data_IF_899749813085
#
_entry.id   IF_899749813085
#
_cell.length_a   1.000
_cell.length_b   1.000
_cell.length_c   1.000
_cell.angle_alpha   90.00
_cell.angle_beta   90.00
_cell.angle_gamma   90.00
#
_symmetry.space_group_name_H-M   'P 1'
#
loop_
_entity.id
_entity.type
_entity.pdbx_description
1 polymer ?
#
# COMPACT_ATOMS: atom_id res chain seq x y z
N UNK A 1 -26.34 -26.82 13.11
CA UNK A 1 -24.87 -26.25 12.55
C UNK A 1 -23.59 -26.59 13.13
N UNK A 2 -23.81 -27.57 13.88
CA UNK A 2 -22.71 -28.15 14.95
C UNK A 2 -21.54 -29.41 14.29
N UNK A 3 -21.93 -29.68 12.55
CA UNK A 3 -21.32 -30.90 12.27
C UNK A 3 -19.77 -30.88 11.28
N UNK A 4 -19.11 -29.27 11.27
CA UNK A 4 -17.62 -29.12 10.57
C UNK A 4 -16.72 -29.09 11.39
N UNK A 5 -16.61 -28.93 12.89
CA UNK A 5 -15.26 -28.63 13.50
C UNK A 5 -15.07 -29.40 14.15
N UNK A 6 -15.84 -30.39 14.21
CA UNK A 6 -15.74 -32.14 14.86
C UNK A 6 -14.74 -32.99 13.57
N UNK A 7 -14.87 -32.87 12.28
CA UNK A 7 -14.37 -33.71 11.49
C UNK A 7 -13.14 -33.01 11.63
N UNK A 8 -12.89 -31.69 11.40
CA UNK A 8 -10.84 -31.17 11.31
C UNK A 8 -10.31 -31.55 12.19
N UNK A 9 -10.66 -31.92 13.52
CA UNK A 9 -10.20 -32.11 14.56
C UNK A 9 -9.85 -33.66 14.32
N UNK A 10 -10.21 -34.99 14.07
CA UNK A 10 -10.32 -36.24 13.96
C UNK A 10 -9.38 -36.25 12.86
N UNK A 11 -9.28 -35.39 11.60
CA UNK A 11 -8.67 -35.56 10.54
C UNK A 11 -7.04 -35.71 10.58
N UNK A 12 -6.63 -34.63 11.57
CA UNK A 12 -4.93 -33.97 11.39
C UNK A 12 -4.51 -34.92 12.73
N UNK A 13 -5.01 -35.76 13.82
CA UNK A 13 -4.48 -36.60 14.83
C UNK A 13 -5.12 -38.14 14.79
N UNK A 14 -4.58 -38.79 13.77
CA UNK A 14 -4.76 -40.59 14.12
C UNK A 14 -3.95 -40.66 15.13
N UNK A 15 -4.94 -41.21 15.74
CA UNK A 15 -4.74 -42.23 17.05
C UNK A 15 -5.03 -41.75 18.68
N UNK A 16 -6.68 -42.06 18.68
CA UNK A 16 -6.72 -42.92 19.88
C UNK A 16 -5.96 -42.64 21.48
N UNK A 17 -7.41 -41.76 22.21
CA UNK A 17 -6.20 -42.06 23.89
C UNK A 17 -5.87 -41.28 24.76
N UNK A 18 -6.92 -40.14 25.07
CA UNK A 18 -7.25 -39.53 26.01
C UNK A 18 -7.80 -38.32 25.67
N UNK A 19 -8.85 -38.48 26.52
CA UNK A 19 -10.15 -37.06 26.49
C UNK A 19 -9.61 -35.82 27.15
N UNK A 20 -8.82 -34.94 26.11
CA UNK A 20 -8.25 -33.76 26.71
C UNK A 20 -9.33 -32.74 27.35
N UNK A 21 -9.50 -32.47 28.65
CA UNK A 21 -10.65 -31.91 29.22
C UNK A 21 -11.00 -30.55 28.65
N UNK A 22 -11.25 -30.47 27.72
CA UNK A 22 -11.76 -28.96 27.21
C UNK A 22 -12.04 -27.99 28.01
N UNK A 23 -12.66 -28.42 29.21
CA UNK A 23 -13.21 -27.29 30.37
C UNK A 23 -12.12 -26.74 31.16
N UNK A 24 -10.90 -27.10 31.35
CA UNK A 24 -9.40 -26.35 31.65
C UNK A 24 -8.66 -25.50 31.36
N UNK A 25 -8.70 -25.67 29.73
CA UNK A 25 -8.80 -24.55 28.35
C UNK A 25 -9.17 -22.84 28.38
N UNK A 26 -10.69 -23.53 28.48
CA UNK A 26 -11.76 -22.42 28.50
C UNK A 26 -11.63 -21.40 29.27
N UNK A 27 -10.99 -22.02 30.45
CA UNK A 27 -10.71 -20.86 31.62
C UNK A 27 -9.49 -19.76 31.17
N UNK A 28 -8.77 -20.21 30.40
CA UNK A 28 -7.56 -19.63 30.85
C UNK A 28 -7.68 -18.14 28.61
N UNK A 29 -8.62 -18.98 28.11
CA UNK A 29 -8.40 -18.36 26.73
C UNK A 29 -9.91 -18.11 26.87
N UNK A 30 -9.87 -16.80 25.58
CA UNK A 30 -10.94 -16.24 25.15
C UNK A 30 -11.60 -16.63 23.51
N UNK A 31 -12.59 -16.78 22.96
CA UNK A 31 -13.25 -17.57 21.91
C UNK A 31 -12.65 -17.40 20.92
N UNK A 32 -11.86 -16.76 20.79
CA UNK A 32 -10.58 -16.59 19.57
C UNK A 32 -9.14 -16.41 20.07
N UNK A 33 -9.07 -17.40 21.31
CA UNK A 33 -7.67 -17.76 21.68
C UNK A 33 -6.94 -16.87 22.62
N UNK A 34 -7.17 -16.29 23.08
CA UNK A 34 -6.17 -15.14 23.66
C UNK A 34 -6.02 -15.37 25.22
N UNK A 35 -5.01 -15.39 26.02
CA UNK A 35 -4.47 -15.15 27.36
C UNK A 35 -5.40 -14.54 28.00
N UNK A 36 -5.93 -15.14 29.28
CA UNK A 36 -7.16 -13.83 29.99
C UNK A 36 -6.20 -12.34 31.05
N UNK A 37 -4.95 -13.26 31.23
CA UNK A 37 -4.08 -12.54 31.85
C UNK A 37 -3.83 -11.04 31.13
N UNK A 38 -3.64 -10.91 30.52
CA UNK A 38 -3.75 -9.41 29.79
C UNK A 38 -4.41 -8.76 29.37
N UNK A 39 -5.99 -9.02 29.66
CA UNK A 39 -7.21 -8.39 29.46
C UNK A 39 -7.37 -7.48 31.04
N UNK A 40 -7.52 -5.94 30.73
CA UNK A 40 -8.26 -5.12 31.66
C UNK A 40 -9.00 -4.59 31.11
N UNK A 41 -10.28 -4.92 30.77
CA UNK A 41 -11.70 -5.27 30.28
C UNK A 41 -11.52 -3.02 30.07
N UNK A 42 -11.26 -2.96 30.68
CA UNK A 42 -11.41 -0.92 30.48
C UNK A 42 -10.98 -0.49 29.58
N UNK A 43 -9.69 -0.92 29.05
CA UNK A 43 -9.19 -0.68 27.75
C UNK A 43 -8.10 -1.28 26.82
N UNK A 44 -9.63 -2.26 26.15
CA UNK A 44 -9.70 -3.05 24.84
C UNK A 44 -10.35 -2.04 24.28
N UNK A 45 -9.83 -1.60 23.55
CA UNK A 45 -9.66 -1.40 22.19
C UNK A 45 -9.63 -1.79 20.71
N UNK A 46 -10.53 -3.04 20.37
CA UNK A 46 -10.58 -4.05 19.23
C UNK A 46 -9.59 -3.36 18.29
N UNK A 47 -8.42 -3.27 18.04
CA UNK A 47 -8.01 -2.86 16.82
C UNK A 47 -8.84 -2.93 15.43
N UNK A 48 -9.92 -2.78 15.31
CA UNK A 48 -10.95 -2.38 13.98
C UNK A 48 -12.07 -1.37 14.99
N UNK A 49 -11.98 -1.02 15.36
CA UNK A 49 -13.55 -0.29 16.77
C UNK A 49 -13.24 1.24 16.14
N UNK A 50 -12.05 1.73 15.26
CA UNK A 50 -12.20 3.32 15.01
C UNK A 50 -11.72 3.44 13.47
N UNK A 51 -12.50 2.30 12.91
CA UNK A 51 -12.52 2.87 10.93
C UNK A 51 -14.17 2.72 11.18
N UNK A 52 -15.06 3.58 11.58
CA UNK A 52 -16.26 4.33 11.26
C UNK A 52 -15.64 5.20 10.56
N UNK A 53 -15.15 5.49 9.52
CA UNK A 53 -14.79 6.61 8.21
C UNK A 53 -16.60 6.81 8.03
N UNK A 54 -17.13 7.29 8.35
CA UNK A 54 -18.51 7.44 7.17
C UNK A 54 -17.86 8.27 6.29
N UNK A 55 -18.19 6.97 5.17
CA UNK A 55 -17.97 7.94 3.71
C UNK A 55 -18.99 8.87 3.45
N UNK A 56 -18.69 9.70 3.81
CA UNK A 56 -19.95 10.95 2.97
C UNK A 56 -19.33 10.88 1.50
N UNK A 57 -20.91 10.30 0.67
CA UNK A 57 -20.38 9.64 -0.41
C UNK A 57 -21.17 11.52 -1.15
N UNK A 58 -19.86 12.44 -1.50
CA UNK A 58 -19.96 14.01 -2.41
C UNK A 58 -18.71 13.56 -2.71
N UNK A 59 -18.28 12.61 -3.38
CA UNK A 59 -17.13 12.45 -4.30
C UNK A 59 -17.96 12.80 -5.67
N UNK A 60 -17.43 13.84 -6.27
CA UNK A 60 -17.56 14.16 -7.64
C UNK A 60 -17.09 13.20 -8.77
N UNK A 61 -18.25 12.95 -9.23
CA UNK A 61 -17.61 11.73 -10.41
C UNK A 61 -16.66 12.75 -11.17
N UNK A 62 -15.36 11.18 -11.37
CA UNK A 62 -14.29 11.29 -12.08
C UNK A 62 -14.30 12.43 -13.19
N UNK A 63 -14.17 13.14 -13.45
CA UNK A 63 -14.18 13.72 -15.03
C UNK A 63 -13.13 13.02 -15.93
N UNK A 64 -14.34 12.03 -16.78
CA UNK A 64 -13.17 11.27 -17.78
C UNK A 64 -12.75 11.99 -18.43
N UNK A 65 -11.50 12.17 -18.80
CA UNK A 65 -10.70 12.84 -19.56
C UNK A 65 -10.12 12.10 -20.51
N UNK A 66 -10.31 12.27 -21.82
CA UNK A 66 -10.09 11.79 -23.08
C UNK A 66 -8.69 11.52 -23.05
N UNK A 67 -7.44 10.94 -23.33
CA UNK A 67 -7.08 10.39 -23.95
C UNK A 67 -6.04 11.10 -25.17
N UNK A 68 -4.99 11.23 -25.61
CA UNK A 68 -4.22 11.63 -27.27
C UNK A 68 -5.03 10.41 -28.08
N UNK A 69 -5.53 9.32 -27.64
CA UNK A 69 -5.88 8.17 -28.98
C UNK A 69 -7.59 8.34 -28.96
N UNK A 70 -7.87 9.23 -27.93
CA UNK A 70 -9.53 9.40 -27.70
C UNK A 70 -10.32 8.04 -27.02
N UNK A 71 -9.17 7.57 -26.02
CA UNK A 71 -9.44 6.51 -24.83
C UNK A 71 -10.11 7.52 -24.10
N UNK A 72 -11.10 6.91 -23.49
CA UNK A 72 -11.64 7.36 -21.66
C UNK A 72 -10.10 6.79 -20.93
N UNK A 73 -10.17 7.70 -19.95
CA UNK A 73 -9.17 8.44 -18.41
C UNK A 73 -9.86 7.83 -17.76
N UNK A 74 -9.79 6.77 -17.24
CA UNK A 74 -10.56 6.18 -15.42
C UNK A 74 -9.58 6.85 -14.38
N UNK A 75 -8.44 6.99 -14.14
CA UNK A 75 -7.78 7.21 -13.62
C UNK A 75 -6.63 8.04 -13.89
N UNK A 76 -7.12 9.23 -14.02
CA UNK A 76 -6.23 10.32 -14.67
C UNK A 76 -5.09 10.44 -13.52
N UNK A 77 -3.68 10.87 -13.59
CA UNK A 77 -2.90 11.27 -12.39
C UNK A 77 -2.30 12.93 -12.87
N UNK A 78 -2.11 13.80 -12.25
CA UNK A 78 -1.50 15.07 -12.18
C UNK A 78 -0.73 15.36 -11.39
N UNK A 79 0.86 15.72 -11.68
CA UNK A 79 1.36 15.86 -11.04
C UNK A 79 2.35 17.80 -10.85
N UNK A 80 2.30 18.22 -9.78
CA UNK A 80 2.44 19.62 -9.84
C UNK A 80 1.45 20.35 -11.31
N UNK A 81 0.54 20.22 -11.07
CA UNK A 81 -0.70 20.81 -12.52
C UNK A 81 -0.44 20.28 -13.64
N UNK A 82 0.43 19.14 -13.34
CA UNK A 82 0.91 18.70 -15.19
C UNK A 82 0.25 16.92 -15.08
N UNK A 83 -0.77 17.23 -16.18
CA UNK A 83 -1.74 15.94 -16.61
C UNK A 83 -0.40 14.71 -17.35
N UNK A 84 -0.59 13.39 -16.76
CA UNK A 84 0.61 12.96 -17.16
C UNK A 84 -0.26 12.01 -18.35
N UNK A 85 0.16 11.77 -19.71
CA UNK A 85 -0.18 11.67 -20.78
C UNK A 85 -0.14 10.10 -20.60
N UNK A 86 -1.40 9.03 -21.53
CA UNK A 86 -1.81 8.14 -21.79
C UNK A 86 -2.05 7.44 -20.65
N UNK A 87 -3.14 7.49 -19.60
CA UNK A 87 -3.56 6.86 -18.69
C UNK A 87 -2.60 5.83 -18.13
N UNK A 88 -1.71 6.59 -17.38
CA UNK A 88 -0.39 6.08 -16.29
C UNK A 88 -0.92 5.11 -15.36
N UNK A 89 -0.12 3.87 -16.06
CA UNK A 89 -0.21 2.60 -14.82
C UNK A 89 -0.26 3.07 -12.86
N UNK A 90 -0.52 3.27 -12.22
CA UNK A 90 0.08 3.32 -11.00
C UNK A 90 -0.25 2.13 -10.13
N UNK A 91 1.29 2.01 -9.67
CA UNK A 91 1.43 0.76 -8.99
C UNK A 91 2.04 1.45 -7.42
N UNK A 92 1.41 1.03 -6.32
CA UNK A 92 1.90 1.55 -4.91
C UNK A 92 1.90 0.11 -3.76
N UNK A 93 3.33 0.80 -3.12
CA UNK A 93 3.78 -0.83 -2.34
C UNK A 93 3.89 -0.09 -1.11
N UNK A 94 4.13 -0.94 0.02
CA UNK A 94 4.51 -0.26 1.13
C UNK A 94 4.93 -1.22 1.90
N UNK A 95 5.92 -1.33 2.92
CA UNK A 95 6.49 -1.95 4.14
C UNK A 95 6.78 -1.64 5.20
N UNK A 96 6.60 -2.69 6.32
CA UNK A 96 6.62 -2.49 7.29
C UNK A 96 7.71 -2.62 7.61
N UNK A 97 8.47 -2.24 8.99
CA UNK A 97 9.78 -2.53 9.47
C UNK A 97 9.66 -3.81 10.82
N UNK A 98 9.57 -4.78 10.75
CA UNK A 98 10.20 -5.70 11.66
C UNK A 98 10.79 -6.40 12.56
N UNK A 99 11.35 -6.63 13.36
CA UNK A 99 12.48 -7.23 14.24
C UNK A 99 11.95 -8.28 14.67
N UNK A 100 12.51 -9.32 14.66
CA UNK A 100 12.33 -10.44 14.84
C UNK A 100 13.35 -11.18 15.64
N UNK A 101 12.81 -11.47 16.92
CA UNK A 101 14.24 -11.93 18.29
C UNK A 101 13.53 -13.56 18.11
N UNK A 102 14.10 -14.39 17.85
CA UNK A 102 14.32 -15.88 18.36
C UNK A 102 14.11 -16.16 19.43
N UNK A 103 13.15 -16.91 19.69
CA UNK A 103 13.10 -16.97 21.33
C UNK A 103 13.97 -18.75 21.70
N UNK A 104 14.87 -18.93 22.44
CA UNK A 104 15.36 -19.73 22.70
C UNK A 104 14.42 -20.76 24.12
N UNK A 105 13.66 -21.49 23.37
CA UNK A 105 12.60 -22.22 23.77
C UNK A 105 12.95 -23.76 24.04
N UNK A 106 12.79 -24.59 25.18
CA UNK A 106 12.92 -26.20 25.19
C UNK A 106 11.87 -26.60 25.52
N UNK A 107 10.65 -25.83 25.18
CA UNK A 107 9.05 -26.15 25.32
C UNK A 107 8.99 -26.40 23.91
N UNK A 108 8.83 -27.17 22.97
CA UNK A 108 8.11 -27.24 21.63
C UNK A 108 6.66 -26.90 21.48
N UNK A 109 6.30 -25.70 22.32
CA UNK A 109 4.58 -25.14 22.45
C UNK A 109 5.55 -23.59 21.66
N UNK A 110 6.67 -23.09 21.91
CA UNK A 110 7.17 -22.03 21.94
C UNK A 110 8.01 -22.03 20.17
N UNK A 111 7.22 -22.51 19.54
CA UNK A 111 7.61 -22.35 18.09
C UNK A 111 7.92 -20.95 17.09
N UNK A 112 8.51 -20.03 17.27
CA UNK A 112 8.58 -19.29 16.39
C UNK A 112 9.55 -17.98 16.66
N UNK A 113 9.10 -16.33 16.48
CA UNK A 113 10.38 -15.51 17.07
C UNK A 113 9.20 -14.36 17.14
N UNK A 114 9.41 -13.38 18.42
CA UNK A 114 8.69 -12.27 18.90
C UNK A 114 8.62 -11.22 17.68
N UNK A 115 7.96 -10.70 17.46
CA UNK A 115 8.09 -9.69 15.76
C UNK A 115 7.01 -8.48 16.85
N UNK A 116 8.22 -7.69 16.70
CA UNK A 116 8.16 -5.95 17.04
C UNK A 116 8.14 -5.06 15.73
N UNK A 117 6.58 -4.71 15.63
CA UNK A 117 6.42 -3.59 14.76
C UNK A 117 7.17 -2.47 14.77
N UNK A 118 8.40 -2.51 14.45
CA UNK A 118 9.49 -1.16 14.78
C UNK A 118 8.50 0.11 13.41
N UNK A 119 8.37 0.13 12.43
CA UNK A 119 8.01 1.09 12.01
C UNK A 119 7.06 1.03 10.68
N UNK A 120 6.53 1.63 10.28
CA UNK A 120 5.77 1.57 9.10
C UNK A 120 6.45 2.50 7.76
N UNK A 121 7.25 1.94 6.74
CA UNK A 121 8.11 2.80 6.04
C UNK A 121 7.06 3.88 5.22
N UNK A 122 7.83 4.07 4.30
CA UNK A 122 7.08 5.17 3.25
C UNK A 122 6.28 4.55 2.39
N UNK A 123 5.15 4.88 1.65
CA UNK A 123 4.58 4.37 0.44
C UNK A 123 5.56 4.57 -0.85
N UNK A 124 5.93 3.54 -1.76
CA UNK A 124 6.71 3.24 -3.04
C UNK A 124 5.51 3.88 -3.88
N UNK A 125 5.82 4.63 -5.06
CA UNK A 125 4.27 4.83 -6.29
C UNK A 125 5.03 4.55 -7.27
N UNK A 126 5.19 3.89 -7.86
CA UNK A 126 5.65 3.39 -9.29
C UNK A 126 5.22 4.17 -10.42
N UNK A 127 4.94 5.08 -11.26
CA UNK A 127 3.95 5.56 -12.34
C UNK A 127 4.76 4.89 -13.51
N UNK A 128 4.28 4.53 -14.41
CA UNK A 128 4.55 3.83 -16.54
C UNK A 128 3.29 3.94 -17.25
N UNK A 129 4.24 4.94 -18.17
CA UNK A 129 3.15 5.44 -19.10
C UNK A 129 4.33 5.17 -20.38
N UNK A 130 3.17 5.54 -21.70
CA UNK A 130 4.00 5.83 -22.76
C UNK A 130 3.73 7.55 -23.52
N UNK A 131 4.62 7.85 -23.76
CA UNK A 131 4.58 9.19 -24.43
C UNK A 131 4.47 9.01 -26.50
N UNK A 132 4.18 9.97 -27.02
CA UNK A 132 4.01 9.91 -28.27
C UNK A 132 3.93 10.70 -28.82
N UNK A 133 4.44 11.23 -30.06
CA UNK A 133 4.52 12.14 -31.02
C UNK A 133 3.49 12.33 -32.14
N UNK A 134 2.58 13.08 -32.20
CA UNK A 134 1.52 13.27 -33.16
C UNK A 134 1.66 14.08 -33.61
N UNK A 135 2.73 14.99 -33.66
CA UNK A 135 3.37 15.65 -34.90
C UNK A 135 3.72 15.62 -36.22
N UNK A 136 4.69 14.58 -35.79
CA UNK A 136 5.45 13.62 -36.74
C UNK A 136 6.21 12.61 -36.21
N UNK A 137 5.29 11.43 -36.38
CA UNK A 137 5.90 9.80 -36.58
C UNK A 137 7.50 9.64 -36.78
N UNK A 138 8.67 10.28 -37.26
CA UNK A 138 9.86 10.12 -37.53
C UNK A 138 10.12 10.54 -36.89
N UNK A 139 9.67 11.29 -35.75
CA UNK A 139 10.50 11.78 -34.42
C UNK A 139 9.96 11.43 -33.16
N UNK A 140 11.01 11.72 -32.05
CA UNK A 140 10.90 11.18 -30.53
C UNK A 140 9.84 12.34 -30.48
N UNK A 141 9.03 12.32 -29.03
CA UNK A 141 8.37 12.73 -28.76
C UNK A 141 9.24 13.68 -27.30
N UNK A 142 9.80 14.93 -28.31
CA UNK A 142 10.60 15.51 -27.31
C UNK A 142 9.96 16.64 -26.57
N UNK A 143 8.91 17.17 -27.08
CA UNK A 143 7.87 18.05 -26.03
C UNK A 143 7.53 17.23 -24.62
N UNK A 144 7.18 16.28 -24.89
CA UNK A 144 6.66 15.28 -23.82
C UNK A 144 7.73 14.87 -22.66
N UNK A 145 9.13 14.03 -23.22
CA UNK A 145 10.12 13.87 -22.61
C UNK A 145 10.83 15.02 -21.79
N UNK A 146 11.21 16.68 -22.13
CA UNK A 146 11.74 17.79 -21.50
C UNK A 146 10.25 17.93 -20.73
N UNK A 147 9.00 17.81 -20.62
CA UNK A 147 8.10 17.80 -19.13
C UNK A 147 8.13 16.97 -18.34
N UNK A 148 8.53 15.80 -18.78
CA UNK A 148 9.08 14.44 -17.77
C UNK A 148 10.38 15.01 -16.61
N UNK A 149 11.69 15.24 -17.37
CA UNK A 149 12.91 15.47 -17.62
C UNK A 149 12.70 17.19 -16.46
N UNK A 150 11.72 18.00 -16.68
CA UNK A 150 11.33 18.96 -15.94
C UNK A 150 10.90 18.85 -14.46
N UNK A 151 10.17 17.66 -14.25
CA UNK A 151 9.11 17.36 -13.29
C UNK A 151 10.20 16.71 -12.43
N UNK A 152 11.47 15.44 -12.75
CA UNK A 152 12.16 14.61 -11.99
C UNK A 152 13.22 15.22 -11.83
N UNK A 153 13.84 16.87 -12.63
CA UNK A 153 14.84 17.69 -11.84
C UNK A 153 14.46 18.84 -10.65
N UNK A 154 13.01 18.72 -10.30
CA UNK A 154 12.65 19.73 -9.28
C UNK A 154 13.10 18.79 -7.96
N UNK A 155 13.72 19.36 -7.03
CA UNK A 155 14.66 18.87 -6.09
C UNK A 155 13.36 19.35 -5.04
N UNK A 156 12.06 18.88 -4.78
CA UNK A 156 11.19 19.38 -3.91
C UNK A 156 10.08 18.05 -3.89
N UNK A 157 9.42 17.59 -2.87
CA UNK A 157 8.33 17.19 -3.15
C UNK A 157 6.92 17.77 -3.98
N UNK A 158 6.61 16.91 -4.70
CA UNK A 158 5.18 17.92 -5.80
C UNK A 158 4.09 16.82 -5.09
N UNK A 159 3.44 18.22 -5.40
CA UNK A 159 1.78 17.93 -5.13
C UNK A 159 1.44 16.50 -6.13
N UNK A 160 0.51 15.71 -5.95
CA UNK A 160 0.16 14.39 -6.69
C UNK A 160 -1.73 14.70 -6.36
N UNK A 161 -2.24 14.51 -7.66
CA UNK A 161 -3.66 14.06 -7.59
C UNK A 161 -3.86 12.78 -8.42
N UNK A 162 -4.62 11.55 -7.74
CA UNK A 162 -5.11 10.25 -8.08
C UNK A 162 -6.03 9.96 -7.41
N UNK A 163 -6.84 9.60 -7.67
CA UNK A 163 -8.34 9.10 -7.17
C UNK A 163 -7.57 7.44 -6.57
N UNK A 164 -6.59 6.96 -6.87
CA UNK A 164 -6.42 5.61 -6.09
C UNK A 164 -5.18 6.14 -5.24
N UNK A 165 -4.19 7.03 -5.57
CA UNK A 165 -3.33 7.72 -4.39
C UNK A 165 -4.32 8.40 -3.34
N UNK A 166 -5.44 9.11 -3.70
CA UNK A 166 -6.21 9.67 -2.77
C UNK A 166 -7.14 8.82 -1.59
N UNK A 167 -7.11 7.51 -1.69
CA UNK A 167 -7.57 6.31 -1.06
C UNK A 167 -6.42 6.34 0.13
N UNK A 168 -4.97 6.21 -0.45
CA UNK A 168 -4.32 5.92 0.29
C UNK A 168 -3.40 7.44 1.31
N UNK A 169 -4.29 7.99 1.70
CA UNK A 169 -4.05 9.57 1.79
C UNK A 169 -2.42 10.39 0.75
N UNK A 170 -2.08 10.13 0.73
CA UNK A 170 -0.76 10.15 -0.49
C UNK A 170 -1.55 11.58 -1.48
N UNK A 171 -0.66 12.56 -0.88
CA UNK A 171 -0.97 13.77 -1.71
C UNK A 171 0.41 14.56 -1.94
N UNK A 172 1.29 13.93 -1.77
CA UNK A 172 2.70 14.00 -2.34
C UNK A 172 3.35 12.89 -2.62
N UNK A 173 4.48 13.20 -3.62
CA UNK A 173 5.51 12.45 -4.21
C UNK A 173 6.99 12.84 -4.20
N UNK A 174 7.94 12.80 -3.69
CA UNK A 174 9.39 13.15 -4.26
C UNK A 174 9.97 11.56 -5.11
N UNK A 175 10.38 12.15 -6.27
CA UNK A 175 10.97 11.31 -7.30
C UNK A 175 11.91 11.15 -7.79
N UNK A 176 12.34 10.24 -6.98
CA UNK A 176 14.11 9.70 -7.32
C UNK A 176 14.60 8.92 -7.95
N UNK A 177 13.82 8.37 -8.88
CA UNK A 177 14.15 8.16 -10.06
C UNK A 177 13.19 7.81 -11.25
N UNK A 178 14.19 7.84 -12.14
CA UNK A 178 13.44 8.02 -13.87
C UNK A 178 13.99 7.08 -15.07
N UNK A 179 13.62 6.46 -15.58
CA UNK A 179 13.82 5.70 -16.75
C UNK A 179 13.29 5.77 -17.80
N UNK A 180 13.59 6.06 -19.03
CA UNK A 180 12.87 6.39 -20.33
C UNK A 180 13.37 5.20 -21.39
N UNK A 181 12.40 4.46 -21.43
CA UNK A 181 12.76 2.62 -22.50
C UNK A 181 12.33 3.27 -24.19
N UNK A 182 12.97 2.72 -25.00
CA UNK A 182 12.59 3.15 -26.21
C UNK A 182 11.76 1.83 -26.47
N UNK A 183 11.06 2.19 -27.20
CA UNK A 183 9.87 0.61 -27.53
C UNK A 183 10.21 0.36 -29.41
N UNK A 184 10.43 -0.51 -29.20
CA UNK A 184 11.06 -1.76 -30.13
C UNK A 184 10.32 -1.64 -31.49
N UNK A 185 10.78 -0.99 -32.68
CA UNK A 185 10.31 -0.49 -34.17
C UNK A 185 8.93 0.86 -34.09
N UNK A 186 9.17 1.36 -32.82
CA UNK A 186 8.61 2.44 -32.91
C UNK A 186 9.38 3.74 -32.24
N UNK A 187 9.52 4.84 -33.25
CA UNK A 187 10.85 5.81 -33.07
C UNK A 187 9.92 7.32 -32.25
N UNK A 188 8.38 7.39 -33.13
CA UNK A 188 7.38 8.27 -32.16
C UNK A 188 7.05 8.01 -30.59
N UNK A 189 7.36 6.85 -30.36
CA UNK A 189 6.75 6.57 -28.71
C UNK A 189 8.07 6.37 -27.86
N UNK A 190 8.17 6.49 -26.60
CA UNK A 190 8.69 6.36 -25.68
C UNK A 190 8.11 6.01 -24.13
N UNK A 191 8.40 5.01 -23.57
CA UNK A 191 7.94 3.93 -22.47
C UNK A 191 8.97 5.28 -21.34
N UNK A 192 8.26 5.71 -20.25
CA UNK A 192 8.33 5.85 -19.14
C UNK A 192 8.33 5.19 -17.49
N UNK A 193 9.23 5.33 -16.99
CA UNK A 193 9.24 4.58 -15.55
C UNK A 193 9.61 5.91 -14.23
N UNK A 194 8.09 6.54 -13.41
CA UNK A 194 8.51 7.68 -12.25
C UNK A 194 8.71 6.46 -11.10
N UNK A 195 9.63 6.49 -10.33
CA UNK A 195 10.06 5.66 -9.17
C UNK A 195 10.13 7.06 -7.57
N UNK A 196 8.63 6.87 -7.38
CA UNK A 196 8.36 7.92 -6.10
C UNK A 196 8.29 7.58 -4.43
N UNK A 197 8.48 7.84 -3.74
CA UNK A 197 8.27 8.14 -2.50
C UNK A 197 7.41 8.92 -1.98
N UNK A 198 5.91 8.57 -1.47
CA UNK A 198 5.19 9.58 -0.74
C UNK A 198 5.62 10.50 0.18
N UNK A 199 5.56 11.67 0.76
CA UNK A 199 5.98 12.29 1.26
C UNK A 199 4.96 12.95 2.33
N UNK A 200 4.93 13.76 3.17
CA UNK A 200 4.14 14.97 4.11
C UNK A 200 4.95 15.95 4.33
N UNK A 201 3.96 17.55 4.19
CA UNK A 201 4.56 18.28 5.26
C UNK A 201 4.31 18.07 6.53
N UNK A 202 5.72 17.86 7.00
CA UNK A 202 6.28 17.99 8.47
C UNK A 202 6.25 19.12 8.99
N UNK A 203 5.30 19.54 9.80
CA UNK A 203 5.57 21.17 10.32
C UNK A 203 6.59 20.24 11.63
N UNK A 204 7.82 21.29 12.03
CA UNK A 204 8.37 20.14 13.01
C UNK A 204 7.79 20.94 13.63
N UNK A 205 7.33 21.84 14.53
CA UNK A 205 6.55 21.57 15.71
C UNK A 205 5.72 20.42 16.40
N UNK A 206 5.40 19.62 15.86
CA UNK A 206 4.43 19.01 16.48
C UNK A 206 5.38 17.29 16.69
N UNK A 207 6.28 17.26 16.85
CA UNK A 207 7.70 16.23 16.97
C UNK A 207 7.96 16.38 18.29
N UNK A 208 6.62 16.39 19.42
CA UNK A 208 6.91 16.58 20.49
C UNK A 208 7.26 14.94 20.80
N UNK A 209 8.42 14.56 22.06
CA UNK A 209 9.17 13.61 22.31
C UNK A 209 7.86 12.99 23.12
N UNK A 210 6.87 12.11 23.57
CA UNK A 210 5.93 11.32 24.21
C UNK A 210 6.82 10.92 25.12
N UNK A 211 7.12 11.78 26.43
CA UNK A 211 8.15 11.73 27.65
C UNK A 211 7.11 10.22 28.49
#
# INVERSE_FOLDING_TARGET
MEFEVKQLYDKQFGQTGKRADLSRIEKYFNPIGIPRLYANPANYVPLGSQLNEQVEADEPAPEATTNLLGVTIHLPIEIDGYKLPNEPLVTVRASKKIIETEIDSNDPSYQGTFKELFSVGDWEVTIQGIVFNEDNSEDIPEKEIRKLRKLFLERKSLPVKNRLLDIYKITRLAIYDFEADSMEGQIDAQAYTLKCKSDMLWNLENIKPTS
#
